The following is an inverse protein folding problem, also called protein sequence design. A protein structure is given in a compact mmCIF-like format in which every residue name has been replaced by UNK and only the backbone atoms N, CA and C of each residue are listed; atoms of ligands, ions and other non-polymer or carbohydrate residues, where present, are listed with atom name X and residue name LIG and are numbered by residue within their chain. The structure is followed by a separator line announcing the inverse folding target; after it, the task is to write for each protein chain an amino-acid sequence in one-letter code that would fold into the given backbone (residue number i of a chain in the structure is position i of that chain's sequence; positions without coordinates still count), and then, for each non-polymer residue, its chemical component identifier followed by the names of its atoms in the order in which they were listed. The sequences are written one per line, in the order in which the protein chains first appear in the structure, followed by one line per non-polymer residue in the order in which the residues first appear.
data_IF_532539170245
#
_entry.id   IF_532539170245
#
_cell.length_a   1.000
_cell.length_b   1.000
_cell.length_c   1.000
_cell.angle_alpha   90.00
_cell.angle_beta   90.00
_cell.angle_gamma   90.00
#
_symmetry.space_group_name_H-M   'P 1'
#
loop_
_entity.id
_entity.type
_entity.pdbx_description
1 polymer ?
#
# COMPACT_ATOMS: atom_id res chain seq x y z
N UNK A 1 9.25 7.07 11.67
CA UNK A 1 8.59 8.66 11.69
C UNK A 1 6.90 8.27 12.20
N UNK A 2 6.82 9.38 13.02
CA UNK A 2 5.63 8.55 13.44
C UNK A 2 4.97 9.36 12.94
N UNK A 3 3.69 8.75 12.71
CA UNK A 3 2.29 9.53 12.05
C UNK A 3 1.67 9.85 12.93
N UNK A 4 0.86 11.27 12.31
CA UNK A 4 -0.13 12.27 12.64
C UNK A 4 -1.16 11.60 13.09
N UNK A 5 -1.67 11.47 14.02
CA UNK A 5 -3.27 11.24 14.34
C UNK A 5 -4.21 12.16 13.47
N UNK A 6 -4.97 11.42 13.32
CA UNK A 6 -6.13 12.48 12.24
C UNK A 6 -7.69 11.65 12.54
N UNK A 7 -8.23 12.72 12.11
CA UNK A 7 -9.78 12.66 12.44
C UNK A 7 -10.21 11.62 11.21
N UNK A 8 -10.76 11.19 11.08
CA UNK A 8 -12.01 9.83 10.71
C UNK A 8 -12.14 10.12 9.06
N UNK A 9 -12.33 11.48 8.80
CA UNK A 9 -12.93 12.06 8.16
C UNK A 9 -11.48 12.48 7.13
N UNK A 10 -10.76 13.21 7.67
CA UNK A 10 -9.56 13.08 6.92
C UNK A 10 -8.08 11.99 6.45
N UNK A 11 -8.68 11.16 7.24
CA UNK A 11 -8.17 9.71 7.12
C UNK A 11 -8.68 9.00 6.06
N UNK A 12 -9.90 9.07 6.12
CA UNK A 12 -10.59 8.28 4.46
C UNK A 12 -10.24 8.78 3.35
N UNK A 13 -10.28 10.59 3.28
CA UNK A 13 -9.91 11.18 1.89
C UNK A 13 -8.44 11.05 1.82
N UNK A 14 -7.27 11.37 2.77
CA UNK A 14 -5.89 11.59 2.41
C UNK A 14 -5.72 9.64 2.59
N UNK A 15 -6.27 9.15 3.12
CA UNK A 15 -5.41 7.83 3.40
C UNK A 15 -3.87 7.33 4.13
N UNK A 16 -3.60 6.53 3.92
CA UNK A 16 -1.74 6.93 4.07
C UNK A 16 -0.94 7.98 3.21
N UNK A 17 -1.58 8.89 2.60
CA UNK A 17 -0.55 10.00 1.85
C UNK A 17 0.90 10.11 2.38
N UNK A 18 0.53 10.37 3.92
CA UNK A 18 1.88 11.00 4.33
C UNK A 18 2.99 9.56 4.08
N UNK A 19 2.83 8.83 3.78
CA UNK A 19 3.90 7.74 3.19
C UNK A 19 4.18 8.07 2.13
N UNK A 20 3.76 9.21 1.45
CA UNK A 20 4.38 8.86 0.11
C UNK A 20 5.60 9.55 -0.24
N UNK A 21 5.90 9.45 -0.93
CA UNK A 21 7.88 10.26 -1.40
C UNK A 21 7.67 11.68 -1.21
N UNK A 22 8.62 12.55 -0.75
CA UNK A 22 8.54 14.01 -1.20
C UNK A 22 8.23 13.95 -2.52
N UNK A 23 7.66 15.34 -2.83
CA UNK A 23 7.02 15.70 -4.43
C UNK A 23 6.35 14.91 -5.00
N UNK A 24 5.92 14.07 -3.99
CA UNK A 24 5.10 12.98 -4.93
C UNK A 24 3.54 13.68 -4.63
N UNK A 25 2.68 12.56 -6.56
CA UNK A 25 1.40 13.94 -6.50
C UNK A 25 0.64 13.51 -5.02
N UNK A 26 -0.43 14.60 -4.74
CA UNK A 26 -1.75 14.44 -4.31
C UNK A 26 -2.16 13.45 -4.15
N UNK A 27 -2.58 12.63 -4.99
CA UNK A 27 -2.97 11.66 -5.03
C UNK A 27 -2.16 10.87 -5.06
N UNK A 28 -2.57 9.15 -4.61
CA UNK A 28 -1.61 7.91 -4.31
C UNK A 28 -2.13 7.75 -6.31
N UNK A 29 -0.64 7.23 -6.85
CA UNK A 29 -0.46 6.25 -8.01
C UNK A 29 -1.34 5.50 -7.93
N UNK A 30 -1.89 5.29 -9.15
CA UNK A 30 -2.50 3.79 -9.04
C UNK A 30 -1.50 2.93 -9.89
N UNK A 31 -0.79 1.68 -9.49
CA UNK A 31 -0.10 0.97 -10.17
C UNK A 31 -1.13 -0.48 -11.11
N UNK A 32 -1.39 -0.01 -12.05
CA UNK A 32 -1.88 -0.79 -12.97
C UNK A 32 -0.96 -2.27 -13.25
N UNK A 33 -0.62 -2.59 -12.71
CA UNK A 33 0.66 -3.76 -13.12
C UNK A 33 0.27 -5.36 -12.30
N UNK A 34 0.63 -6.42 -12.90
CA UNK A 34 0.98 -7.53 -12.47
C UNK A 34 2.14 -7.45 -11.76
N UNK A 35 3.32 -7.50 -13.20
CA UNK A 35 4.43 -7.69 -12.47
C UNK A 35 5.49 -6.19 -12.26
N UNK A 36 6.52 -6.11 -11.80
CA UNK A 36 7.31 -5.37 -11.69
C UNK A 36 8.93 -5.43 -12.49
N UNK A 37 9.90 -4.35 -13.05
CA UNK A 37 10.85 -4.59 -13.53
C UNK A 37 11.79 -5.07 -12.35
N UNK A 38 12.78 -5.67 -12.79
CA UNK A 38 13.71 -5.54 -11.46
C UNK A 38 15.11 -5.98 -12.26
N UNK A 39 16.45 -4.98 -11.63
CA UNK A 39 17.33 -4.80 -11.89
C UNK A 39 18.38 -5.94 -12.65
N UNK A 40 18.33 -7.33 -11.74
CA UNK A 40 19.08 -8.09 -11.44
C UNK A 40 18.71 -8.65 -11.12
N UNK A 41 19.02 -10.30 -10.84
CA UNK A 41 19.04 -11.29 -10.29
C UNK A 41 18.95 -11.02 -8.21
N UNK A 42 19.86 -10.53 -8.20
CA UNK A 42 20.00 -9.76 -6.65
C UNK A 42 18.96 -9.17 -6.32
N UNK A 43 18.80 -7.91 -6.73
CA UNK A 43 17.56 -7.57 -6.69
C UNK A 43 16.13 -8.30 -6.64
N UNK A 44 16.22 -9.31 -7.55
CA UNK A 44 14.45 -9.97 -7.54
C UNK A 44 14.63 -10.79 -6.59
N UNK A 45 15.84 -10.90 -6.01
CA UNK A 45 15.60 -11.33 -4.70
C UNK A 45 14.51 -11.08 -3.31
N UNK A 46 15.40 -9.90 -3.49
CA UNK A 46 15.65 -8.53 -2.67
C UNK A 46 13.84 -8.52 -2.16
N UNK A 47 13.08 -7.97 -3.30
CA UNK A 47 11.95 -7.33 -4.49
C UNK A 47 10.88 -8.75 -4.04
N UNK A 48 11.25 -9.85 -3.78
CA UNK A 48 10.07 -11.16 -3.73
C UNK A 48 8.79 -10.88 -2.71
N UNK A 49 9.46 -10.81 -1.33
CA UNK A 49 8.69 -9.98 -0.44
C UNK A 49 8.39 -8.73 -0.22
N UNK A 50 8.23 -8.05 -1.17
CA UNK A 50 8.04 -6.92 -1.07
C UNK A 50 6.72 -6.51 -2.05
N UNK A 51 5.98 -5.31 -1.95
CA UNK A 51 4.54 -5.12 -2.84
C UNK A 51 4.90 -4.69 -3.77
N UNK A 52 6.22 -4.70 -4.29
CA UNK A 52 6.86 -4.38 -5.96
C UNK A 52 7.65 -5.62 -6.37
N UNK A 53 6.48 -6.60 -6.38
CA UNK A 53 7.04 -7.45 -7.39
C UNK A 53 6.05 -7.94 -8.22
N UNK A 54 5.10 -8.83 -7.82
CA UNK A 54 4.29 -9.51 -8.21
C UNK A 54 3.02 -9.26 -7.53
N UNK A 55 1.80 -8.62 -8.49
CA UNK A 55 0.25 -8.22 -7.57
C UNK A 55 -0.03 -9.22 -7.08
N UNK A 56 -0.53 -11.14 -7.24
CA UNK A 56 -0.75 -11.75 -6.45
C UNK A 56 0.12 -11.20 -4.84
N UNK A 57 1.19 -11.47 -4.90
CA UNK A 57 1.67 -11.12 -3.45
C UNK A 57 1.46 -9.99 -2.88
N UNK A 58 1.52 -8.58 -3.57
CA UNK A 58 1.17 -7.26 -2.88
C UNK A 58 1.25 -6.41 -4.25
N UNK A 59 1.04 -5.37 -4.34
CA UNK A 59 0.90 -4.19 -4.85
C UNK A 59 0.68 -2.94 -4.38
N UNK A 60 1.29 -1.78 -4.55
CA UNK A 60 1.84 -0.57 -3.67
C UNK A 60 0.41 0.11 -3.50
N UNK A 61 -1.04 0.22 -4.56
CA UNK A 61 -1.93 0.57 -4.17
C UNK A 61 -2.79 -0.49 -3.24
N UNK A 62 -2.65 -1.68 -3.51
CA UNK A 62 -3.14 -2.73 -2.08
C UNK A 62 -2.76 -2.56 -1.16
N UNK A 63 -1.14 -1.74 -0.68
CA UNK A 63 -1.03 -1.93 0.75
C UNK A 63 -1.18 -0.71 0.64
N UNK A 64 -1.66 0.46 0.13
CA UNK A 64 -1.82 1.55 0.46
C UNK A 64 -3.32 1.88 1.14
N UNK A 65 -4.65 0.99 0.26
CA UNK A 65 -5.80 0.62 0.69
C UNK A 65 -5.77 -0.06 2.59
N UNK A 66 -4.77 -0.84 2.25
CA UNK A 66 -4.57 -1.65 4.31
C UNK A 66 -3.72 -1.05 4.85
N UNK A 67 -3.27 0.16 4.21
CA UNK A 67 -3.15 1.09 5.35
C UNK A 67 -3.68 1.65 5.89
N UNK A 68 -4.70 2.48 4.78
CA UNK A 68 -5.96 3.24 5.38
C UNK A 68 -7.08 2.51 6.19
N UNK A 69 -7.60 1.66 5.82
CA UNK A 69 -8.10 0.65 6.72
C UNK A 69 -7.57 0.37 8.01
N UNK A 70 -6.48 0.30 8.23
CA UNK A 70 -5.55 0.16 9.53
C UNK A 70 -5.61 1.35 10.19
N UNK A 71 -5.73 2.25 9.78
CA UNK A 71 -5.89 3.86 10.06
C UNK A 71 -7.26 4.01 11.26
N UNK A 72 -7.63 3.61 9.96
CA UNK A 72 -9.47 4.29 10.41
C UNK A 72 -9.92 3.32 11.12
N UNK A 73 -9.86 1.70 11.61
CA UNK A 73 -10.23 0.88 12.63
C UNK A 73 -9.09 0.90 13.65
N UNK A 74 -7.72 1.30 14.04
CA UNK A 74 -7.09 1.38 15.13
C UNK A 74 -6.55 0.02 15.10
N UNK A 75 -6.05 -0.60 14.27
CA UNK A 75 -5.91 -2.13 14.22
C UNK A 75 -4.25 -2.05 13.80
N UNK A 76 -3.69 -3.30 14.18
CA UNK A 76 -2.20 -3.28 13.42
C UNK A 76 -2.22 -3.42 12.27
N UNK A 77 -3.10 -4.23 10.94
CA UNK A 77 -2.67 -4.62 10.47
C UNK A 77 -4.08 -4.89 9.38
N UNK A 78 -4.15 -4.73 7.73
CA UNK A 78 -5.52 -5.11 7.44
C UNK A 78 -4.74 -5.64 6.16
N UNK A 79 -6.38 -6.82 5.96
CA UNK A 79 -5.93 -7.31 4.64
C UNK A 79 -6.57 -7.17 3.52
N UNK A 80 -6.56 -7.03 2.01
CA UNK A 80 -7.66 -6.59 1.27
C UNK A 80 -8.08 -7.91 0.70
N UNK A 81 -8.89 -8.23 -0.13
CA UNK A 81 -9.64 -9.74 -0.86
C UNK A 81 -10.68 -8.84 -1.92
N UNK A 82 -10.52 -9.77 -2.31
CA UNK A 82 -11.11 -10.03 -4.17
C UNK A 82 -12.57 -9.64 -3.77
N UNK A 83 -13.22 -10.36 -2.74
CA UNK A 83 -14.32 -10.61 -2.35
C UNK A 83 -14.49 -11.24 -1.09
N UNK A 84 -16.02 -11.08 -0.47
CA UNK A 84 -16.34 -11.64 0.91
C UNK A 84 -15.76 -13.11 1.03
N UNK A 85 -15.95 -13.84 0.10
CA UNK A 85 -15.95 -15.40 -0.07
C UNK A 85 -14.21 -15.89 0.63
N UNK A 86 -13.28 -14.38 -0.22
CA UNK A 86 -11.89 -15.14 -0.09
C UNK A 86 -11.42 -14.08 1.58
N UNK A 87 -12.25 -13.09 1.80
CA UNK A 87 -11.72 -13.31 3.05
C UNK A 87 -12.03 -13.97 4.06
#
# INVERSE_FOLDING_TARGET
MKQRKRRPETAAVRGASDLQKKNGPVAPEIYQTSTFEVADNEEQIRVTTTDRYYTRWGNPTITLAEQTVTALEGTEAALVFASGMGA
#
